data_IF_338204833571
#
_entry.id   IF_338204833571
#
_cell.length_a   1.000
_cell.length_b   1.000
_cell.length_c   1.000
_cell.angle_alpha   90.00
_cell.angle_beta   90.00
_cell.angle_gamma   90.00
#
_symmetry.space_group_name_H-M   'P 1'
#
loop_
_entity.id
_entity.type
_entity.pdbx_description
1 polymer ?
#
# COMPACT_ATOMS: atom_id res chain seq x y z
N UNK A 1 12.40 5.90 -1.99
CA UNK A 1 10.90 5.93 -1.60
C UNK A 1 10.70 5.69 -0.71
N UNK A 2 9.58 6.30 0.10
CA UNK A 2 9.46 5.39 1.55
C UNK A 2 7.81 5.07 0.69
N UNK A 3 7.97 3.57 1.15
CA UNK A 3 6.46 2.87 0.87
C UNK A 3 5.75 3.40 2.32
N UNK A 4 4.66 3.72 2.11
CA UNK A 4 3.70 4.34 3.14
C UNK A 4 3.60 3.37 4.00
N UNK A 5 3.60 3.68 5.45
CA UNK A 5 3.56 3.10 6.72
C UNK A 5 2.39 1.61 6.15
N UNK A 6 2.78 0.81 6.29
CA UNK A 6 1.96 -1.00 6.17
C UNK A 6 1.45 -1.02 8.08
N UNK A 7 0.62 -1.21 7.84
CA UNK A 7 -0.26 -1.53 9.47
C UNK A 7 -0.08 -3.12 9.50
N UNK A 8 1.03 -3.46 10.40
CA UNK A 8 1.58 -4.98 10.88
C UNK A 8 -0.39 -5.27 12.11
N UNK A 9 -0.58 -6.73 11.43
CA UNK A 9 -2.02 -6.97 12.37
C UNK A 9 -3.38 -6.96 11.48
N UNK A 10 -2.99 -5.93 10.31
CA UNK A 10 -3.77 -5.76 9.77
C UNK A 10 -4.95 -7.21 8.94
N UNK A 11 -6.36 -7.55 9.14
CA UNK A 11 -6.66 -8.59 8.34
C UNK A 11 -6.45 -8.99 7.09
N UNK A 12 -5.86 -7.46 6.25
CA UNK A 12 -5.84 -7.26 5.23
C UNK A 12 -4.58 -6.09 4.71
N UNK A 13 -3.71 -6.47 3.50
CA UNK A 13 -3.09 -5.30 3.38
C UNK A 13 -3.39 -3.77 3.68
N UNK A 14 -3.20 -2.70 3.99
CA UNK A 14 -2.94 -1.69 4.17
C UNK A 14 -2.32 -0.81 4.26
N UNK A 15 -2.11 0.52 3.33
CA UNK A 15 -1.03 1.06 3.18
C UNK A 15 -1.63 2.41 3.25
N UNK A 16 -0.74 3.41 4.07
CA UNK A 16 -1.48 4.88 4.55
C UNK A 16 -0.80 5.69 3.40
N UNK A 17 -1.47 6.83 2.57
CA UNK A 17 -0.62 7.96 1.83
C UNK A 17 -0.80 9.26 2.38
N UNK A 18 0.01 9.95 2.46
CA UNK A 18 -0.17 11.50 2.17
C UNK A 18 -1.30 12.36 1.22
N UNK A 19 -1.60 13.69 1.68
CA UNK A 19 -2.41 13.97 0.82
C UNK A 19 -0.93 14.65 -0.41
N UNK A 20 -0.07 14.87 0.03
CA UNK A 20 0.69 15.45 -1.28
C UNK A 20 1.66 14.42 -2.09
N UNK A 21 0.64 13.41 -1.93
CA UNK A 21 0.65 12.06 -2.96
C UNK A 21 0.88 12.02 -4.01
N UNK A 22 1.65 12.16 -5.51
CA UNK A 22 1.19 12.27 -6.89
C UNK A 22 0.22 11.09 -6.93
N UNK A 23 -0.21 10.99 -8.50
CA UNK A 23 -1.20 9.63 -9.52
C UNK A 23 -0.21 8.41 -9.17
N UNK A 24 0.84 8.88 -9.82
CA UNK A 24 1.95 7.84 -9.74
C UNK A 24 2.04 6.86 -8.47
N UNK A 25 2.04 7.58 -7.63
CA UNK A 25 2.21 6.81 -6.22
C UNK A 25 1.02 6.60 -6.08
N UNK A 26 -0.12 6.69 -6.28
CA UNK A 26 -1.28 6.25 -6.05
C UNK A 26 -1.28 4.94 -6.39
N UNK A 27 -1.50 4.75 -7.95
CA UNK A 27 -1.33 3.65 -8.98
C UNK A 27 -0.36 2.40 -8.51
N UNK A 28 1.12 2.99 -8.17
CA UNK A 28 2.02 2.10 -7.67
C UNK A 28 1.63 1.20 -6.22
N UNK A 29 1.20 2.31 -5.21
CA UNK A 29 0.78 1.62 -3.78
C UNK A 29 -0.50 0.57 -3.90
N UNK A 30 -1.58 0.92 -4.88
CA UNK A 30 -2.69 -0.01 -5.12
C UNK A 30 -2.01 -1.42 -5.63
N UNK A 31 -0.92 -1.34 -6.64
CA UNK A 31 -0.14 -2.33 -6.85
C UNK A 31 -0.21 -3.30 -6.23
N UNK A 32 0.89 -2.70 -5.18
CA UNK A 32 1.55 -3.37 -4.34
C UNK A 32 0.54 -3.92 -3.39
N UNK A 33 -0.60 -3.04 -2.71
CA UNK A 33 -1.60 -3.88 -2.08
C UNK A 33 -2.31 -4.94 -2.44
N UNK A 34 -2.11 -4.90 -3.89
CA UNK A 34 -3.10 -5.81 -4.92
C UNK A 34 -2.12 -7.19 -4.41
N UNK A 35 -0.67 -7.22 -5.12
CA UNK A 35 0.06 -8.06 -4.42
C UNK A 35 0.28 -8.30 -2.97
N UNK A 36 0.49 -7.88 -2.41
CA UNK A 36 0.49 -8.31 -1.21
C UNK A 36 -1.05 -9.14 -0.70
N UNK A 37 -2.18 -8.73 -1.26
CA UNK A 37 -2.74 -8.98 -0.48
C UNK A 37 -3.39 -10.32 -1.84
N UNK A 38 -2.84 -11.11 -2.91
CA UNK A 38 -3.14 -11.93 -3.36
C UNK A 38 -1.88 -12.80 -3.02
N UNK A 39 -1.00 -12.53 -2.07
CA UNK A 39 0.38 -13.41 -1.81
C UNK A 39 -0.28 -14.24 -0.41
N UNK A 40 -1.45 -13.85 -0.40
CA UNK A 40 -1.80 -15.00 0.86
C UNK A 40 -1.01 -15.56 1.69
N UNK A 41 -0.26 -14.17 2.76
CA UNK A 41 0.11 -14.61 3.59
C UNK A 41 -0.55 -13.89 5.23
#
# INVERSE_FOLDING_TARGET
>A
IAIGPVLLGAAKPVHILTASTTVRRIVNMTALTVADANAGR
#
